data_IF_865151127434
#
_entry.id   IF_865151127434
#
_cell.length_a   1.000
_cell.length_b   1.000
_cell.length_c   1.000
_cell.angle_alpha   90.00
_cell.angle_beta   90.00
_cell.angle_gamma   90.00
#
_symmetry.space_group_name_H-M   'P 1'
#
loop_
_entity.id
_entity.type
_entity.pdbx_description
1 polymer ?
#
# COMPACT_ATOMS: atom_id res chain seq x y z
N UNK A 1 8.05 -11.65 8.54
CA UNK A 1 8.00 -10.23 7.84
C UNK A 1 7.41 -9.31 8.81
N UNK A 2 8.21 -7.60 8.61
CA UNK A 2 8.06 -6.36 9.49
C UNK A 2 6.42 -6.32 8.88
N UNK A 3 5.57 -6.29 9.79
CA UNK A 3 4.47 -5.17 9.90
C UNK A 3 4.68 -3.65 9.28
N UNK A 4 3.41 -2.60 8.68
CA UNK A 4 3.88 -1.63 8.73
C UNK A 4 3.43 -0.89 9.99
N UNK A 5 3.75 0.28 10.43
CA UNK A 5 3.32 0.72 11.62
C UNK A 5 1.38 1.06 11.19
N UNK A 6 1.15 1.04 12.24
CA UNK A 6 -0.68 0.74 12.23
C UNK A 6 -0.97 2.08 12.01
N UNK A 7 -0.62 2.92 12.85
CA UNK A 7 -1.25 4.50 12.30
C UNK A 7 -0.78 5.00 10.86
N UNK A 8 0.39 4.34 10.09
CA UNK A 8 1.06 4.28 9.15
C UNK A 8 -0.47 3.88 7.72
N UNK A 9 -1.12 3.01 8.61
CA UNK A 9 -1.80 2.00 7.72
C UNK A 9 -3.28 2.62 7.73
N UNK A 10 -3.80 3.14 8.95
CA UNK A 10 -4.43 4.24 8.69
C UNK A 10 -4.75 5.47 7.91
N UNK A 11 -3.62 5.73 7.73
CA UNK A 11 -3.26 6.73 7.02
C UNK A 11 -2.86 6.85 5.28
N UNK A 12 -2.92 5.57 4.66
CA UNK A 12 -3.02 5.17 3.57
C UNK A 12 -4.15 5.63 2.55
N UNK A 13 -5.59 5.75 3.42
CA UNK A 13 -6.84 5.84 3.32
C UNK A 13 -7.28 7.03 2.23
N UNK A 14 -6.50 8.16 2.84
CA UNK A 14 -6.42 9.04 2.43
C UNK A 14 -6.22 9.80 1.16
N UNK A 15 -5.94 8.79 0.22
CA UNK A 15 -5.49 9.25 -1.38
C UNK A 15 -6.49 9.47 -1.92
N UNK A 16 -5.65 10.72 -2.84
CA UNK A 16 -6.97 10.69 -4.73
C UNK A 16 -7.70 9.69 -4.49
N UNK A 17 -9.11 9.74 -4.74
CA UNK A 17 -9.88 8.87 -5.32
C UNK A 17 -9.58 8.67 -7.11
N UNK A 18 -8.46 7.63 -7.37
CA UNK A 18 -7.95 7.63 -8.28
C UNK A 18 -9.51 6.54 -9.05
N UNK A 19 -10.01 6.92 -10.30
CA UNK A 19 -10.96 6.03 -11.54
C UNK A 19 -9.62 5.04 -11.53
N UNK A 20 -10.10 4.04 -11.13
CA UNK A 20 -9.78 3.00 -11.80
C UNK A 20 -10.71 2.55 -12.92
N UNK A 21 -9.90 2.00 -14.13
CA UNK A 21 -10.57 1.92 -15.54
C UNK A 21 -11.17 0.62 -15.11
N UNK A 22 -12.24 0.01 -16.22
CA UNK A 22 -12.70 -1.26 -16.81
C UNK A 22 -11.62 -2.12 -16.69
N UNK A 23 -11.19 -3.06 -16.20
CA UNK A 23 -10.03 -3.56 -16.25
C UNK A 23 -9.38 -3.95 -15.11
N UNK A 24 -8.50 -2.93 -14.32
CA UNK A 24 -8.24 -2.94 -13.21
C UNK A 24 -8.53 -4.06 -12.01
N UNK A 25 -7.36 -5.02 -11.51
CA UNK A 25 -7.69 -5.70 -10.98
C UNK A 25 -6.58 -5.58 -9.83
N UNK A 26 -7.09 -6.09 -8.58
CA UNK A 26 -6.29 -5.87 -7.28
C UNK A 26 -5.93 -7.25 -7.05
N UNK A 27 -3.90 -6.87 -7.50
CA UNK A 27 -3.41 -8.40 -7.24
C UNK A 27 -3.70 -8.95 -6.05
N UNK A 28 -3.73 -8.65 -4.79
CA UNK A 28 -3.83 -9.30 -3.47
C UNK A 28 -5.00 -10.08 -4.10
N UNK A 29 -6.18 -10.14 -4.07
CA UNK A 29 -7.61 -10.67 -4.12
C UNK A 29 -7.41 -11.61 -5.53
N UNK A 30 -7.04 -11.22 -6.55
CA UNK A 30 -6.82 -11.29 -7.96
C UNK A 30 -8.54 -10.71 -8.53
N UNK A 31 -9.24 -9.98 -8.04
CA UNK A 31 -10.55 -9.53 -8.08
C UNK A 31 -10.68 -7.95 -8.74
N UNK A 32 -11.97 -7.68 -9.56
CA UNK A 32 -12.02 -6.21 -10.12
C UNK A 32 -12.43 -5.43 -8.74
N UNK A 33 -12.07 -4.12 -9.57
CA UNK A 33 -12.50 -3.01 -8.68
C UNK A 33 -13.82 -2.87 -8.66
N UNK A 34 -14.59 -3.16 -7.50
CA UNK A 34 -16.28 -3.15 -8.07
C UNK A 34 -16.69 -1.56 -7.48
N UNK A 35 -17.70 -1.20 -8.46
CA UNK A 35 -18.00 0.71 -8.30
C UNK A 35 -18.50 0.41 -7.06
N UNK A 36 -17.96 1.65 -6.08
CA UNK A 36 -18.01 1.97 -5.01
C UNK A 36 -17.16 1.66 -4.00
N UNK A 37 -16.29 0.31 -4.00
CA UNK A 37 -15.10 0.04 -3.11
C UNK A 37 -14.48 1.19 -3.16
N UNK A 38 -13.51 0.80 -2.02
CA UNK A 38 -12.62 1.87 -1.44
C UNK A 38 -11.69 1.41 -1.99
N UNK A 39 -10.93 2.03 -2.90
CA UNK A 39 -9.71 1.49 -3.66
C UNK A 39 -8.51 2.82 -3.08
N UNK A 40 -8.07 2.22 -2.77
CA UNK A 40 -6.73 2.53 -1.32
C UNK A 40 -5.31 2.99 -2.69
N UNK A 41 -4.34 3.78 -3.10
CA UNK A 41 -3.25 4.33 -3.39
C UNK A 41 -2.58 4.11 -2.43
N UNK A 42 -1.86 3.37 -2.69
CA UNK A 42 -0.25 3.25 -2.04
C UNK A 42 0.82 4.60 -2.86
N UNK A 43 1.54 5.31 -1.85
CA UNK A 43 2.36 6.50 -1.84
C UNK A 43 3.41 6.16 -3.43
N UNK A 44 3.81 4.92 -3.57
CA UNK A 44 4.22 4.54 -4.86
C UNK A 44 3.12 4.44 -6.07
N UNK A 45 1.94 5.19 -5.90
CA UNK A 45 1.21 5.12 -7.20
C UNK A 45 0.12 3.67 -7.44
N UNK A 46 0.51 2.63 -6.82
CA UNK A 46 -0.73 1.55 -6.92
C UNK A 46 -1.63 1.72 -6.14
N UNK A 47 -2.72 0.79 -6.80
CA UNK A 47 -3.80 0.79 -6.30
C UNK A 47 -4.08 -0.82 -5.98
N UNK A 48 -4.93 -0.66 -4.79
CA UNK A 48 -5.42 -1.54 -4.32
C UNK A 48 -6.80 -1.74 -3.12
N UNK A 49 -7.78 -3.06 -3.10
CA UNK A 49 -8.49 -2.57 -1.94
C UNK A 49 -8.09 -2.27 -1.03
N UNK A 50 -8.90 -1.40 -0.68
CA UNK A 50 -8.56 -0.85 1.01
C UNK A 50 -8.63 -2.02 2.07
N UNK A 51 -9.14 -3.20 1.94
CA UNK A 51 -9.05 -3.98 3.09
C UNK A 51 -7.92 -5.15 2.95
N UNK A 52 -7.76 -5.31 1.46
CA UNK A 52 -6.38 -6.24 0.83
C UNK A 52 -5.28 -5.58 1.00
N UNK A 53 -4.81 -4.82 1.01
CA UNK A 53 -3.78 -3.36 1.21
C UNK A 53 -3.22 -3.56 2.87
N UNK A 54 -4.50 -3.37 3.55
CA UNK A 54 -4.63 -2.89 5.08
C UNK A 54 -4.13 -4.68 5.66
N UNK A 55 -5.21 -5.87 5.37
CA UNK A 55 -4.38 -7.10 5.83
C UNK A 55 -2.95 -7.05 4.85
N UNK A 56 -2.46 -6.97 4.24
CA UNK A 56 -1.33 -7.08 3.61
C UNK A 56 0.03 -6.54 4.43
N UNK A 57 -0.06 -4.71 4.52
CA UNK A 57 0.41 -4.21 5.46
C UNK A 57 0.46 -4.69 6.72
N UNK A 58 -0.65 -5.11 7.37
CA UNK A 58 -0.03 -5.69 8.26
C UNK A 58 0.61 -7.06 8.91
N UNK A 59 0.61 -7.23 7.91
CA UNK A 59 2.20 -9.03 7.69
C UNK A 59 3.52 -7.98 7.23
N UNK A 60 3.23 -7.06 6.16
CA UNK A 60 4.68 -6.95 4.86
C UNK A 60 4.16 -5.46 4.98
N UNK A 61 5.10 -4.61 5.30
CA UNK A 61 5.26 -3.23 4.94
C UNK A 61 5.61 -3.16 3.85
N UNK A 62 5.70 -3.94 2.60
CA UNK A 62 5.98 -3.52 1.34
C UNK A 62 5.03 -3.66 0.42
N UNK A 63 4.75 -2.55 -0.66
CA UNK A 63 4.03 -2.75 -1.72
C UNK A 63 4.05 -4.10 -2.53
N UNK A 64 3.04 -4.70 -2.77
CA UNK A 64 2.58 -6.08 -3.38
C UNK A 64 3.60 -6.00 -5.10
N UNK A 65 3.58 -5.42 -5.51
CA UNK A 65 3.99 -4.67 -6.93
C UNK A 65 4.94 -4.29 -7.27
N UNK A 66 6.05 -3.12 -6.40
CA UNK A 66 7.11 -2.74 -6.58
C UNK A 66 8.12 -2.86 -5.48
N UNK A 67 7.83 -3.34 -4.22
CA UNK A 67 8.46 -3.57 -2.52
C UNK A 67 8.86 -1.69 -2.34
N UNK A 68 7.71 -0.86 -2.42
CA UNK A 68 8.08 0.60 -1.87
C UNK A 68 7.94 -0.26 -0.20
N UNK A 69 8.89 0.90 0.42
CA UNK A 69 8.66 0.58 1.94
C UNK A 69 7.58 1.74 2.48
N UNK A 70 7.18 1.21 2.89
CA UNK A 70 6.16 1.82 4.40
C UNK A 70 6.74 1.99 5.36
N UNK A 71 6.22 3.08 6.17
CA UNK A 71 7.00 3.46 7.29
C UNK A 71 6.71 1.77 8.40
N UNK A 72 7.75 1.53 9.38
CA UNK A 72 7.37 0.55 10.29
C UNK A 72 7.61 1.28 11.54
N UNK A 73 6.68 0.44 12.62
CA UNK A 73 7.21 1.07 14.08
C UNK A 73 8.69 1.07 14.40
N UNK A 74 9.50 0.10 13.62
CA UNK A 74 10.85 -0.09 14.06
C UNK A 74 12.10 0.06 13.06
N UNK A 75 11.22 1.14 11.71
CA UNK A 75 12.00 1.52 10.80
C UNK A 75 13.07 3.07 11.29
N UNK A 76 14.17 2.03 12.05
CA UNK A 76 15.49 3.09 12.13
C UNK A 76 15.69 3.95 10.46
N UNK A 77 15.79 5.28 10.76
CA UNK A 77 15.67 6.17 9.79
C UNK A 77 17.00 5.84 9.17
N UNK A 78 17.17 5.07 7.37
CA UNK A 78 17.88 5.20 7.02
C UNK A 78 18.26 6.49 6.57
N UNK A 79 19.23 6.98 7.58
CA UNK A 79 19.88 8.31 6.57
C UNK A 79 20.98 8.35 5.31
N UNK A 80 20.72 8.89 4.25
CA UNK A 80 21.87 8.48 3.53
C UNK A 80 22.93 7.63 3.77
N UNK A 81 23.38 6.44 2.84
CA UNK A 81 24.12 6.01 2.78
C UNK A 81 24.20 6.01 1.21
N UNK A 82 24.78 7.46 0.70
CA UNK A 82 25.51 7.34 -0.17
C UNK A 82 26.84 7.12 -0.28
N UNK A 83 26.99 6.49 -0.97
CA UNK A 83 28.72 5.73 -1.16
C UNK A 83 29.11 6.56 -1.77
N UNK A 84 30.34 7.51 -1.52
CA UNK A 84 31.51 7.69 -2.63
C UNK A 84 32.75 7.09 -1.86
#
# INVERSE_FOLDING_TARGET
MVPADEASIGKVMMGRKRKTNEGDCCVVCMDEFSRGCEAVCMPCEHVFHGDCITKWLRTSHFCPVCRFEMPTSCARKKVNLGGI
#
